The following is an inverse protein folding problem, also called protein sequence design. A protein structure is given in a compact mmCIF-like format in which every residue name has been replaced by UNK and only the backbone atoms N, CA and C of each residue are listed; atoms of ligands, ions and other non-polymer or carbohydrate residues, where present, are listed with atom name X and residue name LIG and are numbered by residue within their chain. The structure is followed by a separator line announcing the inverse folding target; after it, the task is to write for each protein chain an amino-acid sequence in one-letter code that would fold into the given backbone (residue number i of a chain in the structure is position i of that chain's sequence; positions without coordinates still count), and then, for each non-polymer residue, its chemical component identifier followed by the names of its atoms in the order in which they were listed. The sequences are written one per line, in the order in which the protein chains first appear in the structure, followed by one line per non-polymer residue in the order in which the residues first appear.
data_IF_809090447226
#
_entry.id   IF_809090447226
#
_cell.length_a   1.000
_cell.length_b   1.000
_cell.length_c   1.000
_cell.angle_alpha   90.00
_cell.angle_beta   90.00
_cell.angle_gamma   90.00
#
_symmetry.space_group_name_H-M   'P 1'
#
loop_
_entity.id
_entity.type
_entity.pdbx_description
1 polymer ?
#
# COMPACT_ATOMS: atom_id res chain seq x y z
N UNK A 1 41.34 -74.45 21.36
CA UNK A 1 40.85 -73.86 20.08
C UNK A 1 39.89 -72.93 20.42
N UNK A 2 39.97 -71.84 20.88
CA UNK A 2 38.96 -70.71 20.68
C UNK A 2 38.50 -70.39 19.25
N UNK A 3 37.24 -69.99 19.26
CA UNK A 3 36.42 -68.93 18.09
C UNK A 3 36.84 -68.17 18.07
N UNK A 4 38.28 -67.60 16.93
CA UNK A 4 38.38 -66.02 16.28
C UNK A 4 37.17 -65.36 16.07
N UNK A 5 36.38 -64.45 16.84
CA UNK A 5 35.51 -63.76 16.43
C UNK A 5 35.94 -62.55 15.51
N UNK A 6 35.37 -62.51 14.26
CA UNK A 6 35.92 -61.37 13.37
C UNK A 6 34.89 -60.11 13.30
N UNK A 7 35.51 -59.44 14.07
CA UNK A 7 34.90 -58.21 14.08
C UNK A 7 34.81 -57.40 12.65
N UNK A 8 34.36 -57.47 11.79
CA UNK A 8 33.98 -56.51 10.37
C UNK A 8 33.64 -55.26 11.57
N UNK A 9 35.15 -53.93 10.72
CA UNK A 9 34.19 -52.82 11.06
C UNK A 9 32.85 -52.50 10.22
N UNK A 10 31.84 -52.74 10.88
CA UNK A 10 30.76 -51.86 10.15
C UNK A 10 31.00 -50.39 10.22
N UNK A 11 31.28 -49.61 8.89
CA UNK A 11 31.33 -48.29 8.95
C UNK A 11 29.66 -47.84 8.43
N UNK A 12 29.13 -47.61 9.57
CA UNK A 12 27.68 -46.66 9.86
C UNK A 12 28.96 -45.48 9.18
N UNK A 13 28.69 -44.70 7.98
CA UNK A 13 29.57 -43.42 7.49
C UNK A 13 28.03 -43.19 7.93
N UNK A 14 27.13 -42.01 8.67
CA UNK A 14 25.84 -41.42 8.70
C UNK A 14 26.43 -40.37 7.83
N UNK A 15 26.75 -39.91 7.10
CA UNK A 15 26.94 -38.72 6.52
C UNK A 15 25.75 -37.57 7.44
N UNK A 16 26.25 -36.75 7.77
CA UNK A 16 25.69 -35.70 8.06
C UNK A 16 25.45 -34.51 7.06
N UNK A 17 24.30 -34.42 6.76
CA UNK A 17 23.42 -33.52 6.22
C UNK A 17 23.97 -32.09 6.84
N UNK A 18 25.30 -31.22 6.75
CA UNK A 18 25.24 -30.00 6.93
C UNK A 18 24.18 -28.78 5.82
N UNK A 19 23.09 -29.29 5.94
CA UNK A 19 22.48 -28.08 5.41
C UNK A 19 22.39 -26.91 6.04
N UNK A 20 23.18 -26.17 6.57
CA UNK A 20 23.55 -24.83 7.06
C UNK A 20 22.36 -23.83 6.35
N UNK A 21 20.73 -24.44 7.11
CA UNK A 21 19.48 -23.17 6.81
C UNK A 21 19.75 -22.76 8.26
N UNK A 22 20.03 -20.91 7.51
CA UNK A 22 19.76 -20.24 8.39
C UNK A 22 20.37 -18.85 7.36
N UNK A 23 19.42 -18.40 6.56
CA UNK A 23 19.64 -16.86 6.20
C UNK A 23 18.89 -15.86 6.61
N UNK A 24 19.73 -14.81 6.84
CA UNK A 24 18.68 -13.26 7.88
C UNK A 24 17.70 -13.21 7.24
N UNK A 25 16.84 -12.58 7.94
CA UNK A 25 15.85 -11.91 6.91
C UNK A 25 15.44 -10.54 6.24
N UNK A 26 15.02 -10.72 5.79
CA UNK A 26 15.22 -9.77 4.34
C UNK A 26 14.51 -8.47 4.54
N UNK A 27 13.46 -8.69 5.67
CA UNK A 27 12.96 -7.23 6.01
C UNK A 27 11.88 -6.84 4.86
N UNK A 28 11.30 -7.62 4.13
CA UNK A 28 10.41 -7.95 3.19
C UNK A 28 9.49 -7.38 3.64
N UNK A 29 8.17 -6.28 2.72
CA UNK A 29 6.78 -6.05 2.94
C UNK A 29 6.75 -4.04 2.98
N UNK A 30 5.40 -4.03 3.19
CA UNK A 30 4.86 -2.94 3.17
C UNK A 30 5.22 -1.87 4.07
N UNK A 31 6.16 -0.65 3.37
CA UNK A 31 6.56 0.33 4.43
C UNK A 31 5.85 1.83 4.38
N UNK A 32 4.59 1.86 3.48
CA UNK A 32 3.97 3.08 3.38
C UNK A 32 2.44 2.42 3.23
N UNK A 33 1.85 2.45 4.19
CA UNK A 33 -0.19 1.87 4.08
C UNK A 33 -0.78 2.96 3.61
N UNK A 34 -1.92 2.13 3.05
CA UNK A 34 -3.15 2.83 1.94
C UNK A 34 -3.76 4.33 2.95
N UNK A 35 -3.21 5.43 1.72
CA UNK A 35 -3.85 6.53 2.30
C UNK A 35 -3.12 7.11 2.98
N UNK A 36 -1.52 7.11 3.37
CA UNK A 36 -0.38 7.13 3.70
C UNK A 36 0.03 8.21 2.98
N UNK A 37 0.95 9.89 3.28
CA UNK A 37 1.44 10.37 2.89
C UNK A 37 2.84 10.17 2.30
N UNK A 38 3.63 10.21 1.14
CA UNK A 38 4.72 9.89 0.55
C UNK A 38 5.04 10.32 -0.65
N UNK A 39 6.64 11.29 -0.17
CA UNK A 39 7.46 12.03 -0.86
C UNK A 39 7.70 11.05 -1.98
N UNK A 40 8.44 11.68 -3.23
CA UNK A 40 9.29 11.75 -4.24
C UNK A 40 10.22 10.58 -3.82
N UNK A 41 10.56 9.49 -4.67
CA UNK A 41 11.44 8.92 -3.91
C UNK A 41 11.28 7.81 -2.38
N UNK A 42 10.18 7.77 -1.73
CA UNK A 42 9.72 6.70 -0.98
C UNK A 42 9.36 5.59 -1.38
N UNK A 43 10.06 4.49 -0.49
CA UNK A 43 9.70 2.95 -0.55
C UNK A 43 8.66 2.71 -0.09
N UNK A 44 7.61 2.15 -0.85
CA UNK A 44 6.00 1.77 -0.63
C UNK A 44 6.03 0.13 -0.65
N UNK A 45 6.45 -0.38 -1.46
CA UNK A 45 6.83 -2.08 -0.84
C UNK A 45 8.17 -2.48 -1.15
N UNK A 46 8.49 -3.37 -0.65
CA UNK A 46 9.99 -4.31 -0.60
C UNK A 46 8.87 -5.88 -0.71
N UNK A 47 9.51 -6.28 -2.13
CA UNK A 47 8.86 -8.01 -1.91
C UNK A 47 10.02 -8.67 -3.14
N UNK A 48 9.79 -9.31 -3.24
CA UNK A 48 10.32 -10.52 -4.20
C UNK A 48 9.69 -11.29 -5.44
N UNK A 49 9.70 -10.80 -6.69
CA UNK A 49 8.62 -11.08 -7.75
C UNK A 49 7.78 -9.99 -7.76
N UNK A 50 6.70 -9.99 -8.22
CA UNK A 50 5.54 -9.10 -8.10
C UNK A 50 4.52 -9.44 -7.50
N UNK A 51 4.29 -9.67 -6.48
CA UNK A 51 3.37 -9.67 -5.75
C UNK A 51 2.54 -8.53 -5.96
N UNK A 52 2.56 -7.29 -6.06
CA UNK A 52 2.36 -6.31 -5.85
C UNK A 52 3.05 -5.21 -7.62
N UNK A 53 2.00 -4.93 -8.46
CA UNK A 53 1.92 -3.87 -9.37
C UNK A 53 1.72 -2.51 -9.11
N UNK A 54 3.41 -1.49 -10.31
CA UNK A 54 3.24 -0.73 -9.90
C UNK A 54 1.57 -0.17 -10.61
N UNK A 55 1.29 0.77 -10.26
CA UNK A 55 0.31 1.59 -10.84
C UNK A 55 0.78 3.32 -11.38
N UNK A 56 -0.23 4.17 -11.17
CA UNK A 56 -0.17 5.69 -11.06
C UNK A 56 0.44 6.32 -10.46
N UNK A 57 1.72 7.15 -10.36
CA UNK A 57 2.60 7.70 -9.79
C UNK A 57 3.44 7.09 -8.90
N UNK A 58 3.90 5.49 -9.46
CA UNK A 58 5.03 4.76 -8.46
C UNK A 58 5.35 4.22 -9.87
N UNK A 59 7.06 3.59 -9.46
CA UNK A 59 7.43 2.76 -10.20
C UNK A 59 8.27 1.60 -9.56
N UNK A 60 8.51 0.83 -10.74
CA UNK A 60 9.54 -0.43 -10.05
C UNK A 60 10.77 -0.90 -10.34
N UNK A 61 11.43 -1.18 -9.01
CA UNK A 61 12.71 -0.89 -9.13
C UNK A 61 13.47 -2.48 -9.97
N UNK A 62 15.10 -2.53 -9.59
CA UNK A 62 15.23 -3.97 -10.75
C UNK A 62 14.93 -4.95 -9.55
N UNK A 63 14.68 -4.98 -8.07
CA UNK A 63 14.74 -5.81 -7.06
C UNK A 63 13.02 -5.89 -6.84
N UNK A 64 12.20 -5.52 -8.09
CA UNK A 64 10.83 -5.65 -7.78
C UNK A 64 10.50 -4.32 -6.79
N UNK A 65 11.61 -3.66 -5.83
CA UNK A 65 10.67 -2.30 -5.01
C UNK A 65 9.81 -1.58 -5.66
N UNK A 66 8.64 -1.71 -5.18
CA UNK A 66 7.90 -0.28 -5.42
C UNK A 66 8.30 1.39 -4.63
N UNK A 67 8.55 2.17 -5.17
CA UNK A 67 8.66 3.63 -4.93
C UNK A 67 8.08 4.67 -5.32
N UNK A 68 8.12 5.47 -4.90
CA UNK A 68 6.64 6.81 -5.15
C UNK A 68 7.49 7.71 -6.22
N UNK A 69 7.01 7.40 -7.49
CA UNK A 69 7.26 8.92 -8.81
C UNK A 69 7.53 10.16 -8.45
N UNK A 70 6.15 10.20 -7.41
CA UNK A 70 5.89 11.75 -7.39
C UNK A 70 5.39 11.53 -6.14
N UNK A 71 4.94 12.74 -5.00
CA UNK A 71 4.68 13.13 -3.74
C UNK A 71 3.36 13.21 -3.58
N UNK A 72 2.49 12.73 -2.65
CA UNK A 72 0.97 12.26 -2.95
C UNK A 72 0.82 11.23 -1.78
N UNK A 73 -0.74 11.21 -1.75
CA UNK A 73 -1.29 9.91 -1.07
C UNK A 73 -0.90 8.60 -1.66
N UNK A 74 -0.60 6.99 -0.89
CA UNK A 74 -0.46 6.48 -1.35
C UNK A 74 -2.18 5.74 -1.41
N UNK A 75 -2.06 4.76 -2.46
CA UNK A 75 -3.67 4.12 -3.07
C UNK A 75 -2.91 2.50 -3.08
N UNK A 76 -3.86 1.52 -2.48
CA UNK A 76 -3.41 0.45 -2.54
C UNK A 76 -4.61 -0.74 -3.07
N UNK A 77 -5.17 -1.01 -4.12
CA UNK A 77 -6.22 -1.79 -4.58
C UNK A 77 -5.86 -2.70 -5.74
N UNK A 78 -6.20 -4.20 -4.96
CA UNK A 78 -6.11 -5.32 -5.78
C UNK A 78 -4.93 -5.49 -6.47
N UNK A 79 -3.64 -5.07 -5.51
CA UNK A 79 -2.47 -5.42 -5.50
C UNK A 79 -1.91 -4.66 -6.61
N UNK A 80 -2.53 -3.64 -7.11
CA UNK A 80 -1.67 -2.16 -7.70
C UNK A 80 -1.64 -1.36 -6.76
N UNK A 81 -0.28 -0.40 -6.23
CA UNK A 81 0.15 0.71 -5.81
C UNK A 81 0.06 1.59 -6.48
N UNK A 82 -0.80 3.22 -6.00
CA UNK A 82 -0.86 4.06 -6.76
C UNK A 82 -0.51 5.23 -6.02
N UNK A 83 0.48 6.19 -6.11
CA UNK A 83 0.31 7.71 -5.34
C UNK A 83 -0.57 9.06 -6.34
N UNK A 84 -1.56 9.14 -5.57
CA UNK A 84 -2.11 9.97 -6.09
C UNK A 84 -2.04 11.59 -5.70
N UNK A 85 -1.60 12.46 -6.61
CA UNK A 85 -0.90 13.71 -5.90
C UNK A 85 -1.94 14.42 -4.88
N UNK A 86 -1.46 15.20 -4.16
CA UNK A 86 -2.11 15.42 -2.81
C UNK A 86 -2.19 17.15 -3.02
N UNK A 87 -1.55 17.93 -3.64
CA UNK A 87 -1.56 19.14 -3.89
C UNK A 87 -3.32 19.75 -4.76
N UNK A 88 -3.84 18.79 -6.02
CA UNK A 88 -4.73 18.77 -6.30
C UNK A 88 -6.11 19.10 -5.68
N UNK A 89 -6.07 17.38 -4.65
CA UNK A 89 -7.29 17.86 -3.63
C UNK A 89 -7.03 18.95 -2.82
N UNK A 90 -5.99 19.34 -2.39
CA UNK A 90 -6.00 20.57 -1.36
C UNK A 90 -6.28 22.20 -1.90
N UNK A 91 -6.34 22.43 -3.27
CA UNK A 91 -6.75 23.59 -3.99
C UNK A 91 -8.05 23.57 -4.37
N UNK A 92 -8.49 22.55 -4.72
CA UNK A 92 -9.89 22.45 -5.05
C UNK A 92 -10.68 22.35 -3.84
N UNK A 93 -10.58 21.70 -2.70
CA UNK A 93 -11.18 22.24 -1.25
C UNK A 93 -11.00 23.33 -0.47
N UNK A 94 -10.05 24.43 -1.25
CA UNK A 94 -9.92 25.77 -0.89
C UNK A 94 -10.68 26.50 -1.66
N UNK A 95 -10.97 26.18 -3.66
CA UNK A 95 -12.03 26.82 -4.08
C UNK A 95 -13.53 26.44 -3.69
N UNK A 96 -13.70 24.98 -3.34
CA UNK A 96 -15.11 24.74 -2.66
C UNK A 96 -15.26 25.20 -1.14
N UNK A 97 -14.29 25.77 -0.41
CA UNK A 97 -14.63 26.28 0.88
C UNK A 97 -14.88 28.19 0.52
N UNK A 98 -14.28 28.55 -0.81
CA UNK A 98 -13.96 30.12 -1.49
C UNK A 98 -15.44 30.07 -1.75
N UNK A 99 -16.10 29.47 -2.15
CA UNK A 99 -17.42 29.50 -3.06
C UNK A 99 -18.33 29.13 -1.76
N UNK A 100 -18.44 28.03 -0.87
CA UNK A 100 -19.37 28.04 -0.02
C UNK A 100 -18.80 28.80 1.30
N UNK A 101 -18.38 30.05 1.18
CA UNK A 101 -18.01 31.39 2.17
C UNK A 101 -19.03 32.58 1.99
N UNK A 102 -19.67 32.42 0.47
CA UNK A 102 -20.64 33.27 -0.10
C UNK A 102 -22.18 32.60 -0.13
N UNK A 103 -22.31 30.86 0.43
CA UNK A 103 -23.01 30.43 0.52
C UNK A 103 -23.38 30.18 2.00
N UNK A 104 -23.37 30.74 2.76
CA UNK A 104 -24.06 30.75 4.33
C UNK A 104 -25.45 31.12 3.88
N UNK A 105 -26.18 30.39 4.18
CA UNK A 105 -27.85 30.51 3.97
C UNK A 105 -28.19 30.73 5.23
N UNK A 106 -28.76 32.52 5.66
CA UNK A 106 -28.91 32.51 6.78
C UNK A 106 -30.28 31.71 7.68
N UNK A 107 -30.39 31.59 8.83
CA UNK A 107 -31.86 30.61 8.72
C UNK A 107 -32.54 31.14 8.11
N UNK A 108 -33.12 32.06 7.46
CA UNK A 108 -33.97 32.80 7.08
C UNK A 108 -33.89 32.55 5.57
N UNK A 109 -32.81 32.04 4.91
CA UNK A 109 -32.66 31.54 3.36
C UNK A 109 -33.14 30.14 3.40
N UNK A 110 -33.10 29.15 4.39
CA UNK A 110 -32.54 27.78 4.74
C UNK A 110 -34.51 27.78 5.37
N UNK A 111 -35.08 28.48 6.23
CA UNK A 111 -36.63 28.34 6.31
C UNK A 111 -37.60 28.51 5.17
N UNK A 112 -37.43 29.45 4.48
CA UNK A 112 -37.64 29.80 2.59
C UNK A 112 -37.68 28.58 1.64
N UNK A 113 -36.18 27.59 2.11
CA UNK A 113 -36.01 26.10 1.08
C UNK A 113 -37.33 25.12 1.92
N UNK A 114 -37.21 25.27 3.18
CA UNK A 114 -38.09 24.35 3.97
C UNK A 114 -39.65 24.22 3.98
N UNK A 115 -40.10 25.92 3.84
CA UNK A 115 -41.57 26.04 3.72
C UNK A 115 -41.87 25.99 1.98
N UNK A 116 -41.22 26.16 1.11
CA UNK A 116 -41.28 26.27 0.24
C UNK A 116 -41.89 25.14 -0.84
N UNK A 117 -42.16 24.47 -0.06
CA UNK A 117 -42.93 23.08 -0.70
C UNK A 117 -44.32 22.77 -0.91
N UNK A 118 -45.12 24.23 -1.49
CA UNK A 118 -46.29 23.63 -1.44
C UNK A 118 -46.88 24.93 -2.65
N UNK A 119 -47.07 24.64 -3.91
CA UNK A 119 -47.58 25.00 -4.96
C UNK A 119 -47.70 24.41 -6.29
N UNK A 120 -47.89 23.58 -6.62
CA UNK A 120 -48.28 22.78 -7.51
C UNK A 120 -49.63 24.34 -8.44
N UNK A 121 -49.29 24.59 -9.22
CA UNK A 121 -49.89 25.48 -10.02
C UNK A 121 -49.37 25.47 -11.43
N UNK A 122 -50.22 24.63 -12.54
CA UNK A 122 -50.14 24.26 -13.91
C UNK A 122 -49.54 25.45 -14.38
N UNK A 123 -48.83 25.56 -15.60
CA UNK A 123 -49.12 25.98 -17.34
C UNK A 123 -47.87 25.47 -17.52
#
# INVERSE_FOLDING_TARGET
MYPRFHLEAHKTGTGSSKNGRDSNPKFLGIKKCHNSFAFQGNIIVRQRGAKFKCGIGTRMGKDDTIYAAKSGRVQILNHRVSVLDAFAEREMLKQQRASNYYMRPTLYTLSRLWTGSSTNVNN
#
